data_IF_899890172385
#
_entry.id   IF_899890172385
#
_cell.length_a   1.000
_cell.length_b   1.000
_cell.length_c   1.000
_cell.angle_alpha   90.00
_cell.angle_beta   90.00
_cell.angle_gamma   90.00
#
_symmetry.space_group_name_H-M   'P 1'
#
loop_
_entity.id
_entity.type
_entity.pdbx_description
1 polymer ?
#
# COMPACT_ATOMS: atom_id res chain seq x y z
N UNK A 1 4.38 -10.83 7.35
CA UNK A 1 4.79 -8.99 7.68
C UNK A 1 4.81 -8.23 6.55
N UNK A 2 4.29 -8.56 5.30
CA UNK A 2 4.35 -7.76 3.77
C UNK A 2 3.24 -6.74 4.04
N UNK A 3 1.96 -6.91 4.81
CA UNK A 3 0.82 -6.09 4.79
C UNK A 3 1.02 -4.89 5.24
N UNK A 4 1.95 -4.56 6.31
CA UNK A 4 1.40 -3.54 7.18
C UNK A 4 2.07 -2.29 6.32
N UNK A 5 3.15 -2.63 5.21
CA UNK A 5 3.89 -2.30 4.67
C UNK A 5 3.24 -0.84 3.20
N UNK A 6 1.95 -1.21 3.08
CA UNK A 6 0.76 -0.33 2.48
C UNK A 6 0.21 0.85 2.99
N UNK A 7 0.35 1.25 3.95
CA UNK A 7 -0.31 1.85 4.59
C UNK A 7 0.15 3.33 4.43
N UNK A 8 1.54 4.04 4.03
CA UNK A 8 1.69 5.28 4.19
C UNK A 8 1.57 5.55 1.97
N UNK A 9 0.00 5.87 2.28
CA UNK A 9 -0.69 6.28 0.65
C UNK A 9 0.62 7.20 0.19
N UNK A 10 0.97 6.97 -1.15
CA UNK A 10 1.78 7.72 -2.01
C UNK A 10 0.55 8.72 -2.28
N UNK A 11 1.32 10.29 -2.19
CA UNK A 11 0.81 11.36 -2.53
C UNK A 11 0.92 11.57 -3.94
N UNK A 12 -0.47 10.63 -4.29
CA UNK A 12 -0.72 11.65 -5.72
C UNK A 12 -2.64 11.52 -5.64
N UNK A 13 -3.10 12.71 -5.74
CA UNK A 13 -3.99 13.19 -6.06
C UNK A 13 -4.46 12.71 -7.59
N UNK A 14 -5.85 12.27 -8.17
CA UNK A 14 -5.85 11.81 -9.71
C UNK A 14 -5.86 13.62 -10.30
N UNK A 15 -5.34 14.04 -10.72
CA UNK A 15 -5.32 15.25 -11.63
C UNK A 15 -6.21 14.70 -12.47
N UNK A 16 -7.92 15.21 -12.56
CA UNK A 16 -8.89 15.38 -13.47
C UNK A 16 -8.12 15.96 -14.70
N UNK A 17 -7.46 15.27 -15.72
CA UNK A 17 -7.30 15.54 -17.20
C UNK A 17 -8.61 15.01 -18.06
N UNK A 18 -9.54 16.15 -18.19
CA UNK A 18 -10.55 16.22 -19.13
C UNK A 18 -10.35 15.35 -20.77
N UNK A 19 -11.05 14.53 -21.29
CA UNK A 19 -11.25 13.99 -22.08
C UNK A 19 -10.10 14.06 -23.38
N UNK A 20 -9.38 12.68 -23.81
CA UNK A 20 -8.98 12.11 -25.07
C UNK A 20 -9.59 10.65 -25.31
N UNK A 21 -10.69 11.44 -26.67
CA UNK A 21 -11.16 10.01 -27.03
C UNK A 21 -10.27 9.17 -27.81
N UNK A 22 -10.17 7.65 -27.70
CA UNK A 22 -9.27 7.00 -28.20
C UNK A 22 -10.65 6.03 -29.53
N UNK A 23 -10.01 6.39 -30.88
CA UNK A 23 -11.02 5.25 -31.56
C UNK A 23 -11.07 3.71 -31.67
N UNK A 24 -11.85 2.76 -31.49
CA UNK A 24 -11.99 1.50 -31.46
C UNK A 24 -11.49 0.91 -32.48
N UNK A 25 -10.74 0.56 -33.73
CA UNK A 25 -10.79 -0.10 -34.33
C UNK A 25 -11.24 -2.09 -34.32
N UNK A 26 -11.64 -2.42 -35.10
CA UNK A 26 -12.73 -3.55 -35.48
C UNK A 26 -12.00 -4.71 -35.81
N UNK A 27 -11.50 -5.65 -35.76
CA UNK A 27 -11.31 -6.52 -36.51
C UNK A 27 -12.38 -7.92 -35.56
N UNK A 28 -13.02 -8.40 -37.01
CA UNK A 28 -14.19 -9.69 -36.65
C UNK A 28 -13.72 -11.28 -36.49
N UNK A 29 -14.98 -12.13 -36.16
CA UNK A 29 -15.28 -13.20 -36.23
C UNK A 29 -13.75 -14.44 -36.73
N UNK A 30 -13.55 -15.81 -35.93
CA UNK A 30 -14.68 -16.76 -35.91
C UNK A 30 -14.12 -17.61 -34.78
N UNK A 31 -14.71 -18.72 -34.48
CA UNK A 31 -15.34 -19.91 -33.83
C UNK A 31 -14.05 -20.27 -32.79
N UNK A 32 -14.84 -20.70 -31.94
CA UNK A 32 -14.61 -22.40 -31.10
C UNK A 32 -14.38 -22.51 -29.61
N UNK A 33 -15.25 -23.08 -28.72
CA UNK A 33 -15.49 -23.21 -27.72
C UNK A 33 -16.21 -23.03 -26.45
N UNK A 34 -16.90 -23.63 -25.88
CA UNK A 34 -18.15 -23.20 -24.84
C UNK A 34 -17.24 -23.36 -23.96
N UNK A 35 -17.14 -23.15 -22.67
CA UNK A 35 -17.27 -23.22 -21.60
C UNK A 35 -17.76 -22.21 -20.50
N UNK A 36 -19.05 -22.31 -20.04
CA UNK A 36 -19.98 -21.87 -19.10
C UNK A 36 -18.70 -21.94 -17.66
N UNK A 37 -18.78 -20.60 -17.35
CA UNK A 37 -18.14 -20.29 -16.07
C UNK A 37 -19.24 -19.05 -15.60
N UNK A 38 -20.56 -19.18 -14.59
CA UNK A 38 -21.25 -18.72 -14.16
C UNK A 38 -20.32 -18.26 -12.93
N UNK A 39 -19.89 -16.76 -13.06
CA UNK A 39 -19.40 -15.63 -11.98
C UNK A 39 -20.72 -14.64 -11.50
N UNK A 40 -21.01 -15.32 -10.00
CA UNK A 40 -21.70 -14.42 -9.16
C UNK A 40 -21.90 -13.47 -9.71
N UNK A 41 -22.88 -12.45 -9.83
CA UNK A 41 -23.59 -10.98 -9.80
C UNK A 41 -23.42 -10.78 -8.34
N UNK A 42 -22.39 -10.36 -7.55
CA UNK A 42 -22.01 -9.36 -6.39
C UNK A 42 -23.45 -8.10 -6.70
N UNK A 43 -24.60 -7.93 -5.89
CA UNK A 43 -25.02 -6.94 -6.04
C UNK A 43 -24.16 -5.96 -4.60
N UNK A 44 -24.27 -4.51 -5.45
CA UNK A 44 -23.65 -3.52 -4.32
C UNK A 44 -24.78 -3.44 -3.03
N UNK A 45 -24.06 -3.73 -2.33
CA UNK A 45 -24.67 -3.18 -0.88
C UNK A 45 -24.98 -1.82 -0.41
N UNK A 46 -26.46 -1.47 -0.56
CA UNK A 46 -27.67 -0.17 -0.07
C UNK A 46 -26.24 -0.12 1.50
N UNK A 47 -25.82 1.20 1.41
CA UNK A 47 -25.64 2.31 2.34
C UNK A 47 -26.62 2.31 3.27
N UNK A 48 -27.02 1.70 4.65
CA UNK A 48 -27.91 1.88 5.63
C UNK A 48 -27.37 3.19 6.38
N UNK A 49 -28.25 4.51 6.58
CA UNK A 49 -28.19 5.87 7.15
C UNK A 49 -28.36 5.05 8.55
N UNK A 50 -26.94 5.62 9.38
CA UNK A 50 -26.86 5.90 10.79
C UNK A 50 -26.78 7.23 11.52
N UNK A 51 -28.08 7.18 11.84
CA UNK A 51 -28.35 8.50 12.45
C UNK A 51 -27.70 8.28 14.22
N UNK A 52 -27.39 9.28 14.32
CA UNK A 52 -26.34 9.34 15.36
C UNK A 52 -27.03 10.58 16.39
N UNK A 53 -27.80 10.53 17.17
CA UNK A 53 -27.66 11.21 18.60
C UNK A 53 -27.12 12.56 18.76
N UNK A 54 -27.47 13.38 18.74
CA UNK A 54 -26.44 14.83 19.55
C UNK A 54 -25.99 14.59 20.82
N UNK A 55 -24.91 15.34 21.36
CA UNK A 55 -24.69 15.62 22.46
C UNK A 55 -23.87 17.15 21.99
N UNK A 56 -24.66 18.05 22.53
CA UNK A 56 -24.30 19.45 22.84
C UNK A 56 -23.45 20.16 22.49
N UNK A 57 -23.89 21.55 21.33
CA UNK A 57 -22.77 22.03 20.60
C UNK A 57 -24.09 22.95 19.43
N UNK A 58 -24.62 24.18 19.76
CA UNK A 58 -25.52 24.99 18.39
C UNK A 58 -24.06 25.51 17.81
N UNK A 59 -24.33 25.42 16.50
CA UNK A 59 -24.17 26.77 15.58
C UNK A 59 -25.46 26.88 14.66
N UNK A 60 -25.76 28.08 14.20
CA UNK A 60 -27.23 28.85 13.64
C UNK A 60 -26.66 27.61 12.45
N UNK A 61 -27.71 26.75 12.18
CA UNK A 61 -27.78 26.19 11.01
C UNK A 61 -28.48 26.74 9.65
N UNK A 62 -28.18 27.78 8.68
CA UNK A 62 -28.86 27.53 7.34
C UNK A 62 -29.17 26.55 6.72
N UNK A 63 -30.42 26.38 6.89
CA UNK A 63 -30.57 25.29 5.52
C UNK A 63 -30.71 25.68 4.57
N UNK A 64 -29.32 25.57 4.15
CA UNK A 64 -29.21 25.36 2.21
C UNK A 64 -30.40 23.98 1.57
N UNK A 65 -31.16 24.17 1.18
CA UNK A 65 -32.26 23.23 -0.07
C UNK A 65 -31.01 22.90 -0.60
N UNK A 66 -30.52 21.52 -1.30
CA UNK A 66 -29.52 21.43 -2.20
C UNK A 66 -30.42 21.07 -3.32
N UNK A 67 -30.32 21.80 -4.60
CA UNK A 67 -31.07 21.08 -5.31
C UNK A 67 -30.82 19.60 -5.69
N UNK A 68 -31.97 19.39 -5.68
CA UNK A 68 -32.44 18.03 -6.52
C UNK A 68 -31.69 17.89 -8.12
N UNK A 69 -30.41 17.78 -7.95
CA UNK A 69 -29.77 17.83 -9.46
C UNK A 69 -30.74 16.43 -10.05
N UNK A 70 -31.54 16.55 -10.77
CA UNK A 70 -31.79 15.48 -11.76
C UNK A 70 -31.13 15.13 -12.65
N UNK A 71 -29.47 15.13 -12.71
CA UNK A 71 -29.18 14.55 -13.60
C UNK A 71 -28.92 12.51 -13.67
N UNK A 72 -29.14 12.72 -14.99
CA UNK A 72 -28.76 10.80 -15.32
C UNK A 72 -27.99 10.50 -14.30
N UNK A 73 -28.05 9.34 -13.38
CA UNK A 73 -27.27 8.64 -12.50
C UNK A 73 -25.95 8.46 -12.87
N UNK A 74 -24.83 9.83 -13.48
CA UNK A 74 -23.41 9.08 -13.72
C UNK A 74 -23.27 8.10 -12.48
N UNK A 75 -23.27 6.78 -12.91
CA UNK A 75 -22.44 5.08 -12.50
C UNK A 75 -21.51 5.29 -12.63
N UNK A 76 -20.48 5.71 -11.15
CA UNK A 76 -19.49 5.41 -11.16
C UNK A 76 -19.11 4.34 -11.25
N UNK A 77 -19.11 3.71 -12.74
CA UNK A 77 -18.19 2.55 -13.56
C UNK A 77 -16.63 2.17 -13.09
N UNK A 78 -16.81 1.17 -11.81
CA UNK A 78 -15.57 0.63 -11.67
C UNK A 78 -15.39 -0.38 -12.33
N UNK A 79 -14.50 0.15 -13.39
CA UNK A 79 -14.29 -0.88 -14.15
C UNK A 79 -13.42 -2.13 -14.05
N UNK A 80 -13.12 -3.31 -14.35
CA UNK A 80 -12.40 -4.33 -13.96
C UNK A 80 -10.72 -4.06 -14.54
N UNK A 81 -9.77 -4.40 -14.47
CA UNK A 81 -8.35 -4.55 -14.57
C UNK A 81 -8.30 -4.66 -15.96
N UNK A 82 -8.88 -6.12 -16.51
CA UNK A 82 -9.03 -6.55 -18.15
C UNK A 82 -9.84 -5.62 -18.98
N UNK A 83 -10.66 -4.36 -18.34
CA UNK A 83 -11.57 -3.63 -19.28
C UNK A 83 -10.71 -2.15 -19.08
N UNK A 84 -10.53 -2.21 -18.22
CA UNK A 84 -9.58 -0.76 -17.44
C UNK A 84 -8.14 -0.34 -18.58
N UNK A 85 -7.87 -1.56 -18.71
CA UNK A 85 -5.93 -2.05 -18.78
C UNK A 85 -6.06 -2.85 -19.31
N UNK A 86 -6.44 -3.92 -20.61
CA UNK A 86 -6.08 -4.78 -21.14
C UNK A 86 -4.37 -5.41 -21.24
N UNK A 87 -3.85 -4.73 -21.72
CA UNK A 87 -2.11 -4.45 -21.74
C UNK A 87 -1.92 -5.11 -20.34
N UNK A 88 -1.83 -3.97 -19.16
CA UNK A 88 -1.20 -4.68 -17.78
C UNK A 88 -2.24 -5.59 -17.49
N UNK A 89 -3.18 -6.58 -18.03
CA UNK A 89 -3.53 -7.91 -17.40
C UNK A 89 -2.90 -8.66 -18.16
N UNK A 90 -2.59 -8.13 -19.25
CA UNK A 90 -1.71 -9.35 -20.44
C UNK A 90 -0.46 -9.56 -19.64
N UNK A 91 0.24 -8.52 -19.15
CA UNK A 91 1.81 -8.23 -18.73
C UNK A 91 1.42 -9.67 -17.40
N UNK A 92 0.58 -8.99 -16.31
CA UNK A 92 0.30 -9.77 -15.07
C UNK A 92 -0.22 -11.24 -15.43
N UNK A 93 -0.68 -11.69 -16.70
CA UNK A 93 -1.06 -13.22 -16.67
C UNK A 93 -0.14 -14.17 -17.14
N UNK A 94 1.06 -13.12 -18.50
CA UNK A 94 2.57 -13.39 -18.86
C UNK A 94 3.48 -13.85 -17.30
N UNK A 95 3.71 -13.11 -16.62
CA UNK A 95 4.15 -13.53 -14.76
C UNK A 95 3.87 -14.09 -13.88
N UNK A 96 2.51 -14.23 -14.14
CA UNK A 96 1.86 -15.28 -13.24
C UNK A 96 1.92 -17.00 -14.03
N UNK A 97 2.21 -16.97 -15.39
CA UNK A 97 2.26 -18.08 -16.09
C UNK A 97 4.10 -18.45 -15.48
N UNK A 98 4.96 -17.53 -16.05
CA UNK A 98 6.30 -17.73 -15.28
C UNK A 98 6.72 -18.30 -14.14
N UNK A 99 5.87 -17.63 -12.98
CA UNK A 99 6.12 -17.91 -11.67
C UNK A 99 5.37 -19.57 -12.00
N UNK A 100 4.02 -19.47 -11.82
CA UNK A 100 3.91 -20.93 -11.99
C UNK A 100 4.53 -22.42 -12.70
N UNK A 101 5.38 -21.28 -13.51
CA UNK A 101 6.44 -22.68 -14.41
C UNK A 101 7.54 -22.88 -14.07
N UNK A 102 8.24 -21.62 -13.26
CA UNK A 102 9.45 -21.34 -12.75
C UNK A 102 9.63 -22.29 -11.17
N UNK A 103 10.95 -22.72 -11.02
CA UNK A 103 11.12 -23.15 -9.79
C UNK A 103 11.92 -21.98 -8.98
N UNK A 104 11.30 -21.47 -8.42
CA UNK A 104 11.90 -19.86 -7.37
C UNK A 104 12.64 -20.74 -6.48
N UNK A 105 14.51 -20.03 -6.74
CA UNK A 105 15.12 -20.33 -5.88
C UNK A 105 15.90 -19.58 -4.94
N UNK A 106 15.56 -17.81 -5.18
CA UNK A 106 15.95 -16.71 -4.88
C UNK A 106 15.47 -16.62 -3.47
N UNK A 107 16.27 -16.54 -2.43
CA UNK A 107 16.44 -16.89 -1.38
C UNK A 107 15.23 -15.70 -0.27
N UNK A 108 15.23 -14.41 -1.06
CA UNK A 108 14.30 -13.56 -0.77
C UNK A 108 13.28 -13.12 -1.28
N UNK A 109 12.85 -14.58 -1.94
CA UNK A 109 11.20 -14.24 -2.82
C UNK A 109 10.62 -15.46 -2.21
N UNK A 110 9.15 -15.02 -2.22
CA UNK A 110 8.38 -16.06 -1.35
C UNK A 110 6.91 -15.37 -2.50
N UNK A 111 6.24 -16.35 -2.23
CA UNK A 111 4.66 -16.44 -2.67
C UNK A 111 3.53 -15.96 -1.60
N UNK A 112 3.31 -15.18 -1.53
CA UNK A 112 2.17 -14.46 -0.23
C UNK A 112 0.88 -15.05 -0.55
N UNK A 113 0.25 -14.85 0.93
CA UNK A 113 -1.44 -15.43 0.35
C UNK A 113 -2.36 -14.43 -0.09
N UNK A 114 -3.15 -15.57 -0.72
CA UNK A 114 -4.61 -14.82 -1.13
C UNK A 114 -5.21 -13.92 -0.23
N UNK A 115 -5.64 -13.86 0.73
CA UNK A 115 -5.78 -13.03 2.24
C UNK A 115 -4.76 -11.72 2.28
N UNK A 116 -3.64 -11.72 1.97
CA UNK A 116 -2.89 -10.41 2.09
C UNK A 116 -3.09 -9.73 0.70
N UNK A 117 -3.11 -10.46 -0.13
CA UNK A 117 -3.48 -9.47 -1.59
C UNK A 117 -4.86 -9.13 -1.62
N UNK A 118 -5.86 -9.58 -1.63
CA UNK A 118 -6.92 -9.21 -1.22
C UNK A 118 -6.84 -7.78 0.30
N UNK A 119 -6.75 -8.20 1.02
CA UNK A 119 -6.22 -6.56 1.70
C UNK A 119 -5.61 -5.64 1.01
N UNK A 120 -4.45 -6.11 0.24
CA UNK A 120 -3.51 -4.95 -0.17
C UNK A 120 -4.40 -3.89 -1.16
N UNK A 121 -5.34 -4.70 -1.81
CA UNK A 121 -5.69 -4.56 -2.80
C UNK A 121 -6.92 -3.29 -2.45
N UNK A 122 -7.27 -3.67 -1.29
CA UNK A 122 -8.60 -3.12 -0.42
C UNK A 122 -8.87 -1.66 -0.53
N UNK A 123 -9.76 -1.07 -0.15
CA UNK A 123 -10.31 0.14 0.11
C UNK A 123 -9.41 1.26 0.85
N UNK A 124 -8.36 0.38 1.87
CA UNK A 124 -7.79 1.59 2.87
C UNK A 124 -6.96 1.90 2.24
N UNK A 125 -6.29 2.01 0.55
CA UNK A 125 -5.54 2.65 -0.11
C UNK A 125 -6.27 3.85 -0.12
N UNK A 126 -7.02 4.28 0.10
CA UNK A 126 -7.95 5.64 -0.73
C UNK A 126 -8.06 6.33 1.18
N UNK A 127 -7.20 5.92 2.26
CA UNK A 127 -7.44 7.09 3.57
C UNK A 127 -5.82 7.88 3.58
N UNK A 128 -5.71 8.67 3.91
CA UNK A 128 -4.62 9.46 4.49
C UNK A 128 -4.49 9.66 6.25
N UNK A 129 -3.39 8.90 6.91
CA UNK A 129 -3.65 8.79 7.91
C UNK A 129 -2.15 9.14 8.50
N UNK A 130 -1.40 10.21 8.63
CA UNK A 130 -0.62 10.97 8.55
C UNK A 130 -0.59 10.89 10.59
N UNK A 131 0.83 10.74 11.14
CA UNK A 131 0.61 10.63 12.51
C UNK A 131 0.44 8.91 12.82
N UNK A 132 0.41 9.21 14.51
CA UNK A 132 0.08 7.34 15.33
C UNK A 132 -1.06 7.27 15.56
N UNK A 133 -2.18 6.03 15.45
CA UNK A 133 -2.94 5.57 16.51
C UNK A 133 -3.51 7.35 17.46
N UNK A 134 -4.43 7.39 17.78
CA UNK A 134 -4.70 8.92 18.51
C UNK A 134 -4.30 9.81 18.27
N UNK A 135 -3.58 9.92 17.53
CA UNK A 135 -2.78 11.28 17.68
C UNK A 135 -2.51 11.44 15.87
N UNK A 136 -3.58 11.15 15.40
CA UNK A 136 -3.72 11.70 13.61
C UNK A 136 -4.13 13.04 13.37
N UNK A 137 -3.02 13.70 12.55
CA UNK A 137 -3.33 14.92 11.83
C UNK A 137 -4.88 15.24 11.39
N UNK A 138 -5.69 14.58 10.65
CA UNK A 138 -6.42 14.11 9.82
C UNK A 138 -7.48 13.26 10.63
N UNK A 139 -9.09 13.67 10.40
CA UNK A 139 -10.24 12.92 11.05
C UNK A 139 -10.70 11.83 10.18
N UNK A 140 -11.44 11.11 10.94
CA UNK A 140 -12.01 9.53 9.77
C UNK A 140 -11.29 8.45 9.96
N UNK A 141 -10.50 8.39 11.09
CA UNK A 141 -9.07 7.35 11.45
C UNK A 141 -9.32 5.85 12.49
N UNK A 142 -10.70 6.06 12.84
CA UNK A 142 -10.99 5.35 14.28
C UNK A 142 -10.48 3.55 13.30
N UNK A 143 -11.18 3.69 11.89
CA UNK A 143 -11.10 2.16 11.42
C UNK A 143 -9.47 1.88 10.92
N UNK A 144 -8.52 2.91 11.00
CA UNK A 144 -7.48 2.97 10.83
C UNK A 144 -6.28 2.50 11.91
N UNK A 145 -6.82 3.53 12.78
CA UNK A 145 -6.24 2.97 14.48
C UNK A 145 -6.27 2.07 14.60
N UNK A 146 -7.68 1.27 14.65
CA UNK A 146 -7.96 -0.01 14.98
C UNK A 146 -7.09 -0.88 13.89
N UNK A 147 -6.48 -0.86 13.12
CA UNK A 147 -6.40 -1.97 12.01
C UNK A 147 -4.12 -1.38 12.29
N UNK A 148 -4.13 -0.10 12.44
CA UNK A 148 -2.41 -0.45 13.10
C UNK A 148 -2.30 -0.43 14.38
N UNK A 149 -3.11 -0.54 15.22
CA UNK A 149 -2.81 -1.07 17.08
C UNK A 149 -3.36 -2.44 16.40
N UNK A 150 -3.59 -3.34 15.55
CA UNK A 150 -3.90 -4.35 15.68
C UNK A 150 -2.34 -5.28 15.09
N UNK A 151 -1.97 -4.53 13.90
CA UNK A 151 -1.20 -4.59 13.30
C UNK A 151 -0.07 -4.96 13.98
N UNK A 152 0.51 -3.41 15.43
CA UNK A 152 1.10 -3.74 16.25
C UNK A 152 1.08 -4.63 17.09
N UNK A 153 -0.24 -5.34 17.66
CA UNK A 153 0.02 -5.88 19.07
C UNK A 153 0.56 -7.59 18.00
N UNK A 154 -0.51 -7.81 17.07
CA UNK A 154 0.31 -9.28 16.32
C UNK A 154 1.71 -9.44 16.05
N UNK A 155 2.30 -8.01 15.86
CA UNK A 155 4.06 -8.21 15.35
C UNK A 155 4.78 -8.54 16.62
N UNK A 156 3.97 -8.07 17.73
CA UNK A 156 4.69 -8.23 18.81
C UNK A 156 4.83 -9.69 19.80
N UNK A 157 3.25 -9.78 19.38
CA UNK A 157 3.27 -11.23 19.54
C UNK A 157 3.57 -12.41 18.61
N UNK A 158 4.06 -11.77 17.69
CA UNK A 158 4.81 -13.33 16.32
C UNK A 158 5.97 -13.02 17.00
N UNK A 159 6.75 -12.66 17.26
CA UNK A 159 8.25 -12.68 18.28
C UNK A 159 8.07 -12.92 19.79
N UNK A 160 7.14 -13.03 19.76
CA UNK A 160 7.00 -13.92 21.19
C UNK A 160 7.66 -12.76 22.25
N UNK A 161 7.42 -11.26 22.04
CA UNK A 161 7.98 -10.27 22.79
C UNK A 161 7.17 -9.46 24.15
N UNK A 162 7.70 -9.25 25.13
CA UNK A 162 6.13 -8.57 26.11
C UNK A 162 6.32 -6.94 25.43
N UNK A 163 5.54 -6.75 25.24
CA UNK A 163 4.55 -5.62 24.72
C UNK A 163 5.37 -4.31 25.73
N UNK A 164 5.01 -4.41 27.45
CA UNK A 164 6.31 -3.47 28.49
C UNK A 164 7.29 -3.39 28.05
N UNK A 165 7.62 -4.10 27.29
CA UNK A 165 9.69 -3.92 27.22
C UNK A 165 9.81 -3.51 25.25
N UNK A 166 8.86 -3.51 25.02
CA UNK A 166 8.64 -3.77 23.56
C UNK A 166 8.08 -3.31 22.72
N UNK A 167 8.46 -1.80 21.97
CA UNK A 167 7.58 -0.80 20.44
C UNK A 167 7.80 -1.70 19.51
N UNK A 168 6.74 -1.70 18.86
CA UNK A 168 6.91 -1.72 17.32
C UNK A 168 6.34 -0.33 16.36
N UNK A 169 6.64 -0.11 15.09
CA UNK A 169 6.46 0.69 14.54
C UNK A 169 6.56 0.02 12.94
N UNK A 170 4.58 -0.03 12.68
CA UNK A 170 4.85 -0.75 11.61
C UNK A 170 4.31 0.07 10.13
N UNK A 171 4.74 1.16 10.51
CA UNK A 171 4.70 2.54 8.67
C UNK A 171 6.08 2.61 7.74
N UNK A 172 6.94 1.89 7.71
CA UNK A 172 8.42 1.99 7.57
C UNK A 172 7.58 1.13 5.75
N UNK A 173 8.06 1.92 4.99
CA UNK A 173 7.62 1.51 3.51
C UNK A 173 8.80 0.07 3.03
N UNK A 174 9.70 0.15 3.43
CA UNK A 174 10.07 -1.35 3.01
C UNK A 174 11.35 -1.57 4.09
N UNK A 175 11.99 -2.60 4.05
CA UNK A 175 13.44 -2.80 4.60
C UNK A 175 14.45 -2.03 4.69
N UNK A 176 14.65 -1.40 3.23
CA UNK A 176 15.75 -0.09 2.90
C UNK A 176 15.31 1.29 4.38
N UNK A 177 13.92 2.03 3.60
CA UNK A 177 13.85 2.80 4.28
C UNK A 177 13.60 2.48 6.20
N UNK A 178 13.23 1.43 6.53
CA UNK A 178 13.26 0.75 7.74
C UNK A 178 14.50 1.16 9.00
N UNK A 179 15.41 0.58 7.93
CA UNK A 179 17.23 1.12 8.59
C UNK A 179 17.21 2.28 8.38
N UNK A 180 17.03 3.50 7.33
CA UNK A 180 17.21 4.46 7.16
C UNK A 180 17.02 5.25 8.38
N UNK A 181 15.33 5.19 8.19
CA UNK A 181 14.87 5.84 9.78
C UNK A 181 15.49 5.50 11.25
N UNK A 182 16.04 4.16 11.43
CA UNK A 182 16.43 4.41 12.39
C UNK A 182 18.22 4.41 12.51
N UNK A 183 19.38 4.72 11.53
CA UNK A 183 20.10 5.37 11.85
C UNK A 183 19.94 7.11 11.74
N UNK A 184 18.95 7.40 10.92
CA UNK A 184 18.49 8.83 11.65
C UNK A 184 17.84 9.22 12.85
N UNK A 185 17.28 8.38 13.50
CA UNK A 185 16.53 8.43 14.85
C UNK A 185 17.56 8.12 15.68
N UNK A 186 18.83 7.71 15.70
CA UNK A 186 19.81 7.18 16.82
C UNK A 186 21.29 8.05 16.83
N UNK A 187 21.40 8.60 15.45
CA UNK A 187 22.99 8.86 14.89
C UNK A 187 22.39 10.11 14.32
N UNK A 188 24.07 10.88 14.15
CA UNK A 188 23.80 12.76 13.89
C UNK A 188 24.39 11.90 12.44
N UNK A 189 23.97 13.23 11.21
CA UNK A 189 25.02 13.06 10.23
C UNK A 189 26.14 13.12 10.27
N UNK A 190 26.81 12.01 9.50
CA UNK A 190 28.16 11.72 9.09
C UNK A 190 29.14 10.99 10.95
N UNK A 191 27.98 10.61 11.52
CA UNK A 191 28.27 9.70 12.36
C UNK A 191 28.55 8.14 12.26
N UNK A 192 29.86 7.25 12.59
CA UNK A 192 30.37 6.42 12.39
C UNK A 192 29.09 4.94 12.41
N UNK A 193 29.07 4.10 11.69
CA UNK A 193 28.14 3.01 11.70
C UNK A 193 29.05 1.82 10.74
N UNK A 194 29.14 0.83 11.82
CA UNK A 194 29.62 -0.42 11.49
C UNK A 194 28.53 -1.65 11.18
N UNK A 195 29.20 -2.59 10.01
CA UNK A 195 28.14 -3.46 9.12
C UNK A 195 29.05 -4.03 8.29
N UNK A 196 28.47 -5.57 7.87
CA UNK A 196 29.23 -6.57 6.99
C UNK A 196 29.46 -5.67 6.16
N UNK A 197 30.34 -6.18 5.32
CA UNK A 197 30.86 -5.89 4.12
C UNK A 197 29.98 -6.28 2.88
N UNK A 198 29.58 -5.71 1.80
CA UNK A 198 28.52 -6.02 0.67
C UNK A 198 28.67 -7.64 0.39
N UNK A 199 30.40 -7.56 -0.35
CA UNK A 199 30.73 -9.17 -0.86
C UNK A 199 30.96 -9.83 -0.14
N UNK A 200 31.07 -9.77 1.30
CA UNK A 200 30.99 -10.94 2.35
C UNK A 200 29.52 -11.26 2.66
N UNK A 201 28.21 -10.73 2.13
CA UNK A 201 26.97 -11.02 2.72
C UNK A 201 26.38 -9.86 3.03
N UNK A 202 26.89 -8.36 3.20
CA UNK A 202 26.36 -7.59 3.51
C UNK A 202 24.94 -7.01 3.01
N UNK A 203 24.59 -6.11 3.57
CA UNK A 203 23.05 -5.49 2.52
C UNK A 203 23.50 -4.44 2.47
N UNK A 204 23.03 -3.53 1.09
CA UNK A 204 23.56 -1.94 0.67
C UNK A 204 22.51 -0.93 1.60
N UNK A 205 22.04 -1.39 2.59
CA UNK A 205 21.45 -0.06 3.30
C UNK A 205 22.43 -0.46 4.42
N UNK A 206 23.42 -1.21 5.09
CA UNK A 206 24.45 -1.41 6.16
C UNK A 206 25.41 -0.44 5.31
N UNK A 207 25.63 0.34 4.75
CA UNK A 207 27.07 0.76 4.23
C UNK A 207 27.77 0.36 3.08
N UNK A 208 27.85 0.74 1.71
CA UNK A 208 28.70 0.79 0.67
C UNK A 208 29.10 1.77 -0.18
N UNK A 209 30.13 1.54 -0.28
CA UNK A 209 31.07 2.55 -1.02
C UNK A 209 32.40 1.76 -2.11
N UNK A 210 32.59 2.38 -2.67
CA UNK A 210 33.87 2.02 -3.68
C UNK A 210 34.60 3.09 -3.61
N UNK A 211 35.99 2.89 -3.82
CA UNK A 211 37.00 3.68 -3.01
C UNK A 211 37.19 5.09 -3.69
N UNK A 212 36.40 4.98 -5.16
CA UNK A 212 36.33 6.11 -5.87
C UNK A 212 34.62 6.89 -5.81
N UNK A 213 33.36 6.41 -5.29
CA UNK A 213 32.10 7.11 -4.74
C UNK A 213 31.47 5.87 -3.93
N UNK A 214 30.81 6.80 -3.05
CA UNK A 214 29.87 6.48 -1.83
C UNK A 214 28.72 5.82 -2.77
N UNK A 215 27.67 5.03 -2.34
CA UNK A 215 26.77 4.43 -3.15
C UNK A 215 25.97 4.37 -2.42
N UNK A 216 25.78 3.78 -1.31
CA UNK A 216 24.36 3.64 -0.75
C UNK A 216 23.87 4.91 0.31
N UNK A 217 23.12 5.19 0.55
CA UNK A 217 22.42 6.26 1.31
C UNK A 217 22.77 6.43 2.50
N UNK A 218 23.21 4.94 2.91
CA UNK A 218 23.75 4.77 4.47
C UNK A 218 25.34 5.31 4.61
N UNK A 219 25.95 5.00 3.01
CA UNK A 219 27.27 5.88 3.32
C UNK A 219 27.65 7.30 2.67
N UNK A 220 26.54 7.62 2.14
CA UNK A 220 26.58 9.31 1.66
C UNK A 220 26.01 10.02 3.09
N UNK A 221 25.03 9.87 4.23
CA UNK A 221 24.47 10.13 5.05
C UNK A 221 25.43 10.61 6.69
N UNK A 222 26.09 8.97 6.22
CA UNK A 222 26.83 8.41 7.59
C UNK A 222 28.13 8.21 6.85
N UNK A 223 29.02 7.60 8.16
CA UNK A 223 30.58 6.72 8.01
C UNK A 223 30.66 5.98 8.05
N UNK A 224 30.03 4.50 7.58
CA UNK A 224 30.46 3.64 7.47
C UNK A 224 31.71 2.67 7.22
N UNK A 225 32.03 2.02 8.15
CA UNK A 225 33.48 0.66 8.16
C UNK A 225 32.94 -0.24 8.24
N UNK A 226 33.07 -1.09 7.24
CA UNK A 226 32.96 -2.41 7.22
C UNK A 226 33.82 -3.40 8.19
N UNK A 227 33.33 -4.52 7.77
CA UNK A 227 34.00 -5.71 8.88
C UNK A 227 33.89 -6.66 8.60
#
# INVERSE_FOLDING_TARGET
MQACTMMSSLQQQPIWTKGLNFPAKGYGSNNGFVTQLRFCNIKPSKASHVEASLVAGKPSSVSFSVPEIGGDGSSFLDYGLSEADPEVRAIIDKEKDRQFKSLELIASENFTSRAVMEAVGSCLTNKYSEGLPGRRYYGGNEYIDELETLCQQRALAAFHVDGNKWGVNVQTLSGSPANFAVFTAVLKPHDRIMGLDLPHGGHLSHGFMTPKKRVSATSIYFEPMPY
#
